data_IF_161113180856
#
_entry.id   IF_161113180856
#
_cell.length_a   1.000
_cell.length_b   1.000
_cell.length_c   1.000
_cell.angle_alpha   90.00
_cell.angle_beta   90.00
_cell.angle_gamma   90.00
#
_symmetry.space_group_name_H-M   'P 1'
#
loop_
_entity.id
_entity.type
_entity.pdbx_description
1 polymer ?
#
# COMPACT_ATOMS: atom_id res chain seq x y z
N UNK A 1 -49.93 13.42 -22.78
CA UNK A 1 -49.08 14.65 -21.64
C UNK A 1 -48.00 13.25 -20.92
N UNK A 2 -48.36 12.60 -19.84
CA UNK A 2 -47.41 11.18 -19.46
C UNK A 2 -46.37 10.93 -20.19
N UNK A 3 -46.56 10.61 -21.33
CA UNK A 3 -45.32 9.77 -22.46
C UNK A 3 -44.28 10.67 -22.59
N UNK A 4 -44.66 11.88 -23.27
CA UNK A 4 -43.64 12.91 -22.85
C UNK A 4 -42.76 13.47 -21.52
N UNK A 5 -43.46 13.76 -20.83
CA UNK A 5 -42.90 13.56 -19.37
C UNK A 5 -41.48 12.34 -18.78
N UNK A 6 -42.31 11.09 -19.33
CA UNK A 6 -41.15 9.96 -19.23
C UNK A 6 -40.10 10.27 -20.50
N UNK A 7 -40.15 10.28 -21.08
CA UNK A 7 -39.44 10.98 -22.29
C UNK A 7 -38.30 12.28 -22.14
N UNK A 8 -38.77 12.44 -21.43
CA UNK A 8 -37.66 14.19 -20.87
C UNK A 8 -36.69 13.34 -19.53
N UNK A 9 -37.69 12.81 -18.45
CA UNK A 9 -36.78 12.57 -17.71
C UNK A 9 -35.75 11.05 -17.84
N UNK A 10 -36.14 10.58 -18.48
CA UNK A 10 -35.30 9.36 -19.44
C UNK A 10 -33.80 10.37 -19.99
N UNK A 11 -34.10 11.75 -20.72
CA UNK A 11 -32.79 12.14 -21.68
C UNK A 11 -32.17 12.64 -20.17
N UNK A 12 -32.75 13.67 -19.64
CA UNK A 12 -32.27 14.08 -17.71
C UNK A 12 -31.11 12.94 -17.50
N UNK A 13 -32.01 11.76 -17.18
CA UNK A 13 -31.17 10.64 -16.58
C UNK A 13 -29.73 10.43 -17.52
N UNK A 14 -29.89 10.06 -18.20
CA UNK A 14 -28.93 9.58 -19.41
C UNK A 14 -27.61 11.11 -19.21
N UNK A 15 -28.08 12.00 -19.26
CA UNK A 15 -26.66 13.49 -19.39
C UNK A 15 -26.19 13.10 -17.88
N UNK A 16 -27.19 13.16 -16.99
CA UNK A 16 -26.63 12.95 -15.32
C UNK A 16 -25.62 11.65 -15.21
N UNK A 17 -25.60 10.48 -16.40
CA UNK A 17 -25.14 9.77 -16.32
C UNK A 17 -23.55 9.54 -16.67
N UNK A 18 -24.04 10.63 -18.11
CA UNK A 18 -22.78 10.86 -19.01
C UNK A 18 -22.21 11.31 -18.40
N UNK A 19 -22.08 12.42 -17.15
CA UNK A 19 -21.36 13.76 -16.94
C UNK A 19 -20.27 12.90 -15.62
N UNK A 20 -21.31 12.23 -14.89
CA UNK A 20 -20.53 11.51 -13.53
C UNK A 20 -19.18 10.79 -14.27
N UNK A 21 -20.12 9.85 -15.47
CA UNK A 21 -18.38 9.22 -15.94
C UNK A 21 -17.27 9.97 -16.52
N UNK A 22 -17.94 11.26 -16.74
CA UNK A 22 -16.49 12.14 -17.45
C UNK A 22 -15.67 12.65 -16.06
N UNK A 23 -16.42 12.90 -15.19
CA UNK A 23 -15.62 13.71 -13.49
C UNK A 23 -15.45 12.10 -13.24
N UNK A 24 -15.21 11.08 -13.03
CA UNK A 24 -15.12 10.16 -12.59
C UNK A 24 -13.15 9.43 -12.94
N UNK A 25 -13.63 9.39 -14.20
CA UNK A 25 -12.15 9.13 -15.30
C UNK A 25 -11.33 10.61 -15.03
N UNK A 26 -11.75 12.13 -14.12
CA UNK A 26 -10.71 12.60 -14.12
C UNK A 26 -10.54 12.75 -12.69
N UNK A 27 -11.60 12.38 -11.60
CA UNK A 27 -10.84 12.19 -10.08
C UNK A 27 -10.19 10.74 -9.94
N UNK A 28 -9.66 9.92 -11.33
CA UNK A 28 -9.32 8.36 -11.30
C UNK A 28 -7.36 9.24 -11.05
N UNK A 29 -7.20 10.23 -9.85
CA UNK A 29 -5.35 9.79 -9.23
C UNK A 29 -5.53 8.77 -9.58
N UNK A 30 -4.65 8.38 -10.47
CA UNK A 30 -3.46 6.89 -9.70
C UNK A 30 -3.48 6.94 -8.45
N UNK A 31 -3.65 5.86 -7.86
CA UNK A 31 -3.08 5.80 -6.37
C UNK A 31 -1.91 6.19 -6.05
N UNK A 32 -1.58 7.23 -5.66
CA UNK A 32 0.36 7.35 -5.77
C UNK A 32 0.72 6.78 -4.90
N UNK A 33 0.87 5.80 -5.26
CA UNK A 33 1.95 4.74 -4.08
C UNK A 33 2.51 5.41 -3.39
N UNK A 34 2.11 5.52 -2.11
CA UNK A 34 2.59 6.41 -0.89
C UNK A 34 4.03 5.28 -0.55
N UNK A 35 5.01 5.85 -1.08
CA UNK A 35 5.73 4.87 -0.34
C UNK A 35 5.51 4.15 1.02
N UNK A 36 5.52 3.00 1.09
CA UNK A 36 5.56 2.65 2.86
C UNK A 36 6.73 2.77 3.74
N UNK A 37 6.46 3.99 3.90
CA UNK A 37 7.59 4.83 4.69
C UNK A 37 7.53 4.64 6.14
N UNK A 38 8.52 4.36 6.98
CA UNK A 38 8.43 4.02 8.63
C UNK A 38 8.84 5.29 9.30
N UNK A 39 7.90 5.28 10.11
CA UNK A 39 7.94 6.36 11.04
C UNK A 39 8.46 6.75 12.55
N UNK A 40 8.65 5.17 12.75
CA UNK A 40 9.31 4.70 13.99
C UNK A 40 9.83 3.76 13.90
N UNK A 41 10.96 3.16 14.34
CA UNK A 41 11.42 2.07 14.65
C UNK A 41 11.52 1.26 15.56
N UNK A 42 11.17 -0.27 15.66
CA UNK A 42 10.94 -1.20 16.73
C UNK A 42 12.15 -1.49 17.51
N UNK A 43 12.51 -1.13 18.53
CA UNK A 43 14.01 -1.84 19.03
C UNK A 43 13.50 -3.45 19.82
N UNK A 44 12.47 -4.13 19.77
CA UNK A 44 12.05 -5.48 19.79
C UNK A 44 12.73 -6.46 19.26
N UNK A 45 13.05 -7.35 19.33
CA UNK A 45 13.77 -7.88 18.96
C UNK A 45 12.63 -8.88 18.00
N UNK A 46 12.51 -9.22 16.38
CA UNK A 46 11.64 -10.09 16.05
C UNK A 46 12.75 -11.15 15.68
N UNK A 47 11.75 -12.77 16.59
CA UNK A 47 12.32 -13.79 16.60
C UNK A 47 12.26 -14.23 15.46
N UNK A 48 13.48 -15.02 14.37
CA UNK A 48 13.64 -15.37 13.01
C UNK A 48 12.78 -16.34 12.47
N UNK A 49 11.95 -17.06 13.28
CA UNK A 49 10.63 -17.93 12.89
C UNK A 49 9.48 -17.37 12.24
N UNK A 50 9.04 -16.26 12.93
CA UNK A 50 7.98 -15.60 12.58
C UNK A 50 8.51 -14.76 11.62
N UNK A 51 9.26 -14.53 11.23
CA UNK A 51 9.91 -13.76 9.74
C UNK A 51 9.57 -14.13 8.30
N UNK A 52 8.52 -13.82 7.90
CA UNK A 52 8.41 -14.45 6.43
C UNK A 52 9.06 -14.05 5.18
N UNK A 53 9.11 -12.24 5.57
CA UNK A 53 9.85 -11.55 4.46
C UNK A 53 10.15 -10.22 4.58
N UNK A 54 11.03 -9.44 4.47
CA UNK A 54 11.57 -8.67 4.26
C UNK A 54 11.65 -7.13 3.13
N UNK A 55 11.56 -5.93 3.55
CA UNK A 55 11.74 -5.07 2.73
C UNK A 55 12.45 -4.00 2.85
N UNK A 56 13.30 -3.08 2.24
CA UNK A 56 13.61 -2.08 2.51
C UNK A 56 12.50 -0.57 2.02
N UNK A 57 12.98 0.29 2.92
CA UNK A 57 12.12 1.31 2.99
C UNK A 57 12.30 2.09 1.51
N UNK A 58 12.22 2.88 0.50
CA UNK A 58 12.16 3.86 -0.63
C UNK A 58 13.09 4.81 -0.15
N UNK A 59 13.89 4.86 -1.56
CA UNK A 59 14.98 6.34 -1.47
C UNK A 59 14.35 7.45 -0.94
N UNK A 60 13.21 7.54 -1.00
CA UNK A 60 11.90 8.89 -0.56
C UNK A 60 11.67 8.94 0.33
N UNK A 61 11.83 8.26 1.80
CA UNK A 61 11.61 7.97 3.33
C UNK A 61 12.63 8.69 3.79
N UNK A 62 12.20 9.93 4.68
CA UNK A 62 13.35 10.10 5.27
C UNK A 62 13.78 9.25 6.32
N UNK A 63 13.02 8.41 6.85
CA UNK A 63 13.84 6.96 7.82
C UNK A 63 14.17 6.20 7.24
N UNK A 64 15.32 5.43 7.16
CA UNK A 64 15.55 4.22 6.06
C UNK A 64 15.44 3.35 7.52
N UNK A 65 14.69 2.55 6.87
CA UNK A 65 14.12 1.02 7.65
C UNK A 65 14.46 -0.15 6.69
N UNK A 66 14.53 -1.61 7.72
CA UNK A 66 14.02 -2.44 7.12
C UNK A 66 12.55 -2.90 7.49
N UNK A 67 11.81 -3.26 6.66
CA UNK A 67 10.46 -3.65 6.85
C UNK A 67 10.35 -5.10 7.31
N UNK A 68 9.86 -5.83 8.15
CA UNK A 68 10.17 -6.92 8.34
C UNK A 68 8.59 -7.49 8.18
N UNK A 69 8.43 -7.99 7.32
CA UNK A 69 6.79 -8.79 7.35
C UNK A 69 6.74 -10.11 7.94
N UNK A 70 5.82 -10.12 8.89
CA UNK A 70 5.66 -11.80 9.97
C UNK A 70 5.09 -12.82 9.10
N UNK A 71 5.29 -13.47 9.08
CA UNK A 71 4.10 -14.94 8.83
C UNK A 71 2.78 -14.99 9.59
N UNK A 72 2.17 -13.93 10.34
CA UNK A 72 0.86 -13.35 10.88
C UNK A 72 0.70 -12.11 9.75
N UNK A 73 1.47 -11.78 8.61
CA UNK A 73 0.81 -10.74 7.76
C UNK A 73 1.33 -9.35 8.57
N UNK A 74 1.80 -9.37 9.98
CA UNK A 74 2.13 -7.98 10.74
C UNK A 74 3.43 -7.61 10.24
N UNK A 75 3.92 -6.22 10.01
CA UNK A 75 4.64 -5.31 9.48
C UNK A 75 5.56 -4.81 10.66
N UNK A 76 6.58 -4.79 10.61
CA UNK A 76 7.32 -3.79 11.82
C UNK A 76 8.92 -3.40 11.19
N UNK A 77 8.90 -1.91 11.10
CA UNK A 77 10.02 -1.13 10.59
C UNK A 77 11.07 -1.41 12.23
N UNK A 78 12.36 -2.06 11.42
CA UNK A 78 13.56 -1.65 12.47
C UNK A 78 14.54 -1.64 11.71
N UNK A 79 15.20 -0.83 12.42
CA UNK A 79 16.68 -0.49 12.26
C UNK A 79 17.69 -1.31 11.46
N UNK A 80 18.05 -0.77 10.37
CA UNK A 80 19.49 -2.00 9.24
C UNK A 80 20.35 -2.06 10.29
N UNK A 81 21.02 -0.99 11.04
CA UNK A 81 22.42 -1.22 11.90
C UNK A 81 22.13 -2.10 13.07
N UNK A 82 20.47 -2.39 13.34
CA UNK A 82 20.91 -3.31 14.72
C UNK A 82 21.47 -4.89 14.14
N UNK A 83 22.37 -4.99 15.23
CA UNK A 83 23.31 -6.33 15.02
C UNK A 83 22.56 -7.83 14.49
N UNK A 84 20.89 -8.08 15.07
CA UNK A 84 20.21 -9.18 14.56
C UNK A 84 19.80 -9.18 13.60
N UNK A 85 19.39 -7.77 12.41
CA UNK A 85 19.13 -8.08 11.64
C UNK A 85 19.54 -8.38 10.25
N UNK A 86 20.85 -8.49 10.61
CA UNK A 86 21.71 -8.53 9.49
C UNK A 86 21.76 -10.22 9.25
N UNK A 87 21.90 -10.69 10.68
CA UNK A 87 21.90 -12.09 11.18
C UNK A 87 20.57 -12.99 10.46
N UNK A 88 19.20 -12.50 10.41
CA UNK A 88 17.89 -12.41 10.16
C UNK A 88 18.07 -12.61 8.51
N UNK A 89 18.52 -10.89 8.12
CA UNK A 89 18.29 -10.90 6.54
C UNK A 89 19.07 -12.39 6.08
N UNK A 90 20.36 -12.12 6.08
CA UNK A 90 21.06 -13.67 5.57
C UNK A 90 20.79 -15.11 5.46
N UNK A 91 19.86 -15.60 6.69
CA UNK A 91 19.00 -16.76 6.85
C UNK A 91 17.78 -16.32 5.92
N UNK A 92 17.45 -15.28 5.13
CA UNK A 92 16.16 -15.41 4.57
C UNK A 92 16.93 -15.32 3.27
N UNK A 93 17.66 -14.53 2.77
CA UNK A 93 18.61 -15.10 1.37
C UNK A 93 18.43 -16.40 1.15
N UNK A 94 19.17 -17.05 2.25
CA UNK A 94 19.82 -18.58 1.66
C UNK A 94 18.64 -19.04 2.00
N UNK A 95 17.41 -19.44 2.14
CA UNK A 95 15.76 -19.98 1.75
C UNK A 95 15.16 -19.75 0.71
N UNK A 96 15.94 -18.60 -0.03
CA UNK A 96 15.36 -17.83 -1.19
C UNK A 96 15.93 -18.05 -2.56
N UNK A 97 17.30 -18.65 -2.30
CA UNK A 97 18.14 -19.09 -3.34
C UNK A 97 17.92 -20.62 -3.68
#
# INVERSE_FOLDING_TARGET
MKILLILIMLLFICDIMMYVHALCLISAAPAVNQPDCCFKLTTMRIPQKMVKSYTQTSSDCALKAIVITTVKGRKFCVDPAAKWVSSHLKSLKNRTQ
#
